data_IF_701209245083
#
_entry.id   IF_701209245083
#
_cell.length_a   1.000
_cell.length_b   1.000
_cell.length_c   1.000
_cell.angle_alpha   90.00
_cell.angle_beta   90.00
_cell.angle_gamma   90.00
#
_symmetry.space_group_name_H-M   'P 1'
#
loop_
_entity.id
_entity.type
_entity.pdbx_description
1 polymer ?
#
# COMPACT_ATOMS: atom_id res chain seq x y z
N UNK A 1 6.10 -33.97 -2.79
CA UNK A 1 4.95 -33.52 -3.31
C UNK A 1 4.93 -34.18 -4.64
N UNK A 2 5.04 -35.23 -5.04
CA UNK A 2 5.16 -35.71 -6.05
C UNK A 2 3.95 -35.61 -7.47
N UNK A 3 4.47 -35.26 -8.40
CA UNK A 3 3.94 -34.23 -9.75
C UNK A 3 3.66 -34.76 -10.29
N UNK A 4 2.42 -36.26 -10.12
CA UNK A 4 2.06 -37.08 -10.86
C UNK A 4 0.61 -36.96 -11.70
N UNK A 5 0.50 -35.73 -11.74
CA UNK A 5 -0.96 -34.82 -12.36
C UNK A 5 -0.44 -33.77 -13.58
N UNK A 6 0.35 -33.33 -13.45
CA UNK A 6 0.95 -31.55 -14.14
C UNK A 6 0.85 -31.47 -15.71
N UNK A 7 -0.16 -31.50 -16.75
CA UNK A 7 -0.06 -31.70 -17.73
C UNK A 7 0.79 -30.41 -18.39
N UNK A 8 1.94 -31.05 -19.25
CA UNK A 8 2.79 -30.12 -19.79
C UNK A 8 2.66 -29.05 -20.52
N UNK A 9 2.94 -27.96 -20.19
CA UNK A 9 2.59 -26.46 -20.74
C UNK A 9 1.33 -26.04 -19.83
N UNK A 10 0.37 -26.50 -19.26
CA UNK A 10 -0.74 -26.30 -18.60
C UNK A 10 -0.14 -25.13 -17.33
N UNK A 11 0.87 -25.43 -16.62
CA UNK A 11 1.80 -24.62 -15.33
C UNK A 11 2.42 -23.15 -15.55
N UNK A 12 2.93 -22.92 -15.23
CA UNK A 12 3.52 -21.35 -15.52
C UNK A 12 4.06 -20.57 -14.19
N UNK A 13 5.08 -20.21 -14.20
CA UNK A 13 5.75 -20.00 -12.71
C UNK A 13 5.17 -18.22 -13.00
N UNK A 14 4.05 -18.22 -11.94
CA UNK A 14 3.74 -16.36 -11.20
C UNK A 14 4.74 -15.79 -10.90
N UNK A 15 5.30 -15.10 -10.77
CA UNK A 15 6.03 -14.13 -10.56
C UNK A 15 5.31 -13.19 -8.97
N UNK A 16 5.66 -13.19 -8.16
CA UNK A 16 5.19 -12.81 -6.51
C UNK A 16 4.84 -11.39 -6.86
N UNK A 17 5.43 -10.84 -7.93
CA UNK A 17 5.37 -9.36 -7.91
C UNK A 17 4.04 -8.88 -8.99
N UNK A 18 3.57 -9.77 -9.76
CA UNK A 18 2.32 -9.85 -10.00
C UNK A 18 0.96 -9.99 -9.36
N UNK A 19 1.35 -10.90 -7.93
CA UNK A 19 0.28 -11.34 -7.13
C UNK A 19 0.29 -10.16 -5.67
N UNK A 20 1.40 -9.89 -5.26
CA UNK A 20 1.92 -8.89 -4.04
C UNK A 20 1.59 -7.71 -4.31
N UNK A 21 0.48 -7.12 -3.32
CA UNK A 21 1.13 -5.48 -3.04
C UNK A 21 2.61 -4.74 -3.48
N UNK A 22 2.26 -4.04 -3.84
CA UNK A 22 3.47 -3.16 -4.60
C UNK A 22 3.80 -1.79 -3.14
N UNK A 23 4.71 -2.39 -2.02
CA UNK A 23 4.96 -1.88 -0.96
C UNK A 23 6.17 -0.55 -1.55
N UNK A 24 6.43 0.02 -0.79
CA UNK A 24 7.80 1.14 -0.80
C UNK A 24 8.03 1.34 0.45
N UNK A 25 9.42 0.22 0.78
CA UNK A 25 10.19 0.55 1.76
C UNK A 25 8.90 -0.31 3.65
N UNK A 26 8.13 -0.94 2.79
CA UNK A 26 7.28 -1.21 3.56
C UNK A 26 5.89 -0.37 4.12
N UNK A 27 5.87 0.58 3.42
CA UNK A 27 3.86 0.80 3.11
C UNK A 27 3.78 1.33 1.98
N UNK A 28 2.44 0.93 1.66
CA UNK A 28 1.87 1.07 0.62
C UNK A 28 2.05 2.37 -0.17
N UNK A 29 2.83 2.03 -1.58
CA UNK A 29 3.01 3.07 -2.62
C UNK A 29 2.03 4.25 -2.46
N UNK A 30 1.11 4.50 -2.46
CA UNK A 30 0.16 5.24 -2.75
C UNK A 30 -0.11 5.94 -1.71
N UNK A 31 0.10 5.58 -0.47
CA UNK A 31 0.03 6.39 1.18
C UNK A 31 1.36 7.38 0.79
N UNK A 32 2.48 6.27 0.99
CA UNK A 32 3.59 6.85 0.67
C UNK A 32 3.95 8.53 0.15
N UNK A 33 3.42 8.08 -1.27
CA UNK A 33 3.19 9.87 -2.15
C UNK A 33 2.31 10.70 -1.69
N UNK A 34 1.13 9.99 -1.31
CA UNK A 34 0.11 11.41 -0.11
C UNK A 34 1.20 11.85 0.93
N UNK A 35 1.53 11.44 1.97
CA UNK A 35 2.16 11.49 3.28
C UNK A 35 3.05 12.58 2.82
N UNK A 36 4.23 11.96 1.81
CA UNK A 36 5.50 12.69 1.26
C UNK A 36 4.45 14.20 0.46
N UNK A 37 3.90 14.10 -0.04
CA UNK A 37 3.67 15.11 -0.76
C UNK A 37 2.55 16.29 0.33
N UNK A 38 1.63 15.67 1.35
CA UNK A 38 1.82 16.51 2.47
C UNK A 38 2.48 17.04 3.27
N UNK A 39 3.64 16.72 3.70
CA UNK A 39 5.14 17.08 4.35
C UNK A 39 5.90 17.81 3.01
N UNK A 40 5.46 17.61 2.15
CA UNK A 40 6.42 18.67 1.56
C UNK A 40 5.80 20.24 1.22
N UNK A 41 4.26 20.22 0.84
CA UNK A 41 3.48 20.80 0.76
C UNK A 41 3.46 21.93 2.16
N UNK A 42 3.32 21.32 3.42
CA UNK A 42 4.01 22.13 4.53
C UNK A 42 5.00 22.10 4.57
N UNK A 43 6.15 21.62 4.74
CA UNK A 43 7.45 21.89 4.95
C UNK A 43 8.10 22.67 3.91
N UNK A 44 7.99 22.92 3.30
CA UNK A 44 8.51 23.65 1.85
C UNK A 44 7.87 24.86 1.80
N UNK A 45 6.24 24.55 1.66
CA UNK A 45 5.77 25.89 1.29
C UNK A 45 4.98 26.65 2.35
N UNK A 46 5.22 26.02 4.02
CA UNK A 46 5.11 27.12 4.99
C UNK A 46 6.47 27.61 5.20
N UNK A 47 7.76 26.90 4.80
CA UNK A 47 9.24 26.88 5.55
C UNK A 47 8.80 26.06 6.80
N UNK A 48 7.99 25.33 7.03
CA UNK A 48 8.14 24.78 8.63
C UNK A 48 8.74 23.55 8.26
N UNK A 49 9.63 23.61 7.68
CA UNK A 49 10.55 22.07 7.54
C UNK A 49 10.28 20.89 8.87
N UNK A 50 10.57 21.27 10.13
CA UNK A 50 10.50 20.89 11.00
C UNK A 50 9.34 20.17 11.19
N UNK A 51 8.35 21.08 10.79
CA UNK A 51 6.70 20.49 11.13
C UNK A 51 6.59 18.98 9.76
N UNK A 52 6.65 19.17 8.52
CA UNK A 52 6.71 19.11 7.55
C UNK A 52 7.60 17.52 7.54
N UNK A 53 8.88 17.82 7.89
CA UNK A 53 9.33 15.94 8.44
C UNK A 53 9.19 15.45 9.52
N UNK A 54 8.45 16.32 10.68
CA UNK A 54 7.09 15.43 11.66
C UNK A 54 6.02 14.79 11.19
N UNK A 55 5.58 15.54 10.15
CA UNK A 55 4.41 14.78 9.29
C UNK A 55 4.70 13.66 8.66
N UNK A 56 6.09 14.00 8.01
CA UNK A 56 6.58 12.89 7.31
C UNK A 56 6.88 11.67 7.73
N UNK A 57 7.76 11.66 8.99
CA UNK A 57 8.38 10.35 9.51
C UNK A 57 6.80 9.79 10.33
N UNK A 58 6.57 10.78 10.98
CA UNK A 58 5.05 9.87 11.63
C UNK A 58 4.03 9.20 11.12
N UNK A 59 3.75 9.99 9.60
CA UNK A 59 2.79 9.03 8.74
C UNK A 59 3.53 8.51 7.57
N UNK A 60 4.55 8.20 7.79
CA UNK A 60 5.56 7.14 6.84
C UNK A 60 5.25 6.02 7.84
N UNK A 61 5.73 6.24 9.45
CA UNK A 61 5.07 5.18 10.37
C UNK A 61 4.10 4.35 10.11
N UNK A 62 3.38 5.18 10.57
CA UNK A 62 2.24 4.68 10.07
C UNK A 62 1.71 3.93 9.26
N UNK A 63 1.80 4.43 8.22
CA UNK A 63 1.92 3.56 6.65
C UNK A 63 2.28 1.84 6.51
N UNK A 64 3.91 2.46 7.34
CA UNK A 64 4.79 0.83 7.46
C UNK A 64 3.88 -0.18 8.28
N UNK A 65 3.12 0.38 9.41
CA UNK A 65 2.62 0.10 10.36
C UNK A 65 1.76 -0.85 9.57
N UNK A 66 0.64 -0.13 9.08
CA UNK A 66 -0.66 -0.04 8.21
C UNK A 66 -0.32 -1.68 7.57
N UNK A 67 1.00 -1.64 6.46
CA UNK A 67 0.90 -2.41 5.58
C UNK A 67 1.53 -3.91 6.56
N UNK A 68 1.94 -3.49 7.72
CA UNK A 68 2.22 -4.88 8.58
C UNK A 68 1.19 -5.73 9.39
N UNK A 69 0.23 -4.71 9.21
CA UNK A 69 -0.89 -5.38 9.67
C UNK A 69 -2.48 -5.67 8.80
N UNK A 70 -1.75 -5.26 7.50
CA UNK A 70 -2.68 -5.34 6.75
C UNK A 70 -2.39 -4.67 5.13
N UNK A 71 -1.95 -5.61 4.29
CA UNK A 71 -1.52 -4.75 3.06
C UNK A 71 -2.86 -4.62 2.06
N UNK A 72 -3.44 -5.39 2.14
CA UNK A 72 -5.00 -4.74 1.43
C UNK A 72 -5.89 -4.13 2.34
N UNK A 73 -5.50 -2.92 3.09
CA UNK A 73 -6.41 -2.25 3.72
C UNK A 73 -6.91 -0.80 3.04
N UNK A 74 -5.89 -0.18 2.24
CA UNK A 74 -6.03 0.90 1.75
C UNK A 74 -7.24 0.21 -0.15
N UNK A 75 -6.99 -0.76 -0.38
CA UNK A 75 -8.18 -1.47 -1.32
C UNK A 75 -9.64 -1.45 -0.80
N UNK A 76 -9.36 -2.22 0.45
CA UNK A 76 -10.77 -2.21 1.51
C UNK A 76 -11.48 -1.08 1.80
N UNK A 77 -10.56 0.01 2.09
CA UNK A 77 -11.20 1.45 2.48
C UNK A 77 -11.39 2.19 1.25
N UNK A 78 -10.84 2.42 -0.03
CA UNK A 78 -11.41 2.67 -0.76
C UNK A 78 -12.89 1.94 -1.43
N UNK A 79 -12.96 0.57 -1.04
CA UNK A 79 -13.70 0.02 -1.67
C UNK A 79 -15.29 0.33 -0.64
N UNK A 80 -14.99 0.65 0.35
CA UNK A 80 -15.92 0.88 1.50
C UNK A 80 -16.57 2.78 1.28
N UNK A 81 -15.46 3.37 0.98
CA UNK A 81 -15.79 5.02 0.48
C UNK A 81 -16.76 4.66 -0.91
N UNK A 82 -16.09 3.37 -1.84
CA UNK A 82 -17.03 3.68 -3.09
C UNK A 82 -18.11 2.84 -3.53
N UNK A 83 -18.64 1.92 -2.48
CA UNK A 83 -19.42 1.33 -2.75
C UNK A 83 -20.14 1.05 -1.28
N UNK A 84 -21.71 1.86 -1.44
CA UNK A 84 -22.45 1.62 -0.23
C UNK A 84 -22.37 0.15 0.84
N UNK A 85 -22.72 0.41 2.19
CA UNK A 85 -22.61 -0.65 2.52
C UNK A 85 -23.35 -2.10 2.40
N UNK A 86 -24.18 -1.63 1.73
CA UNK A 86 -26.07 -2.83 1.19
C UNK A 86 -24.73 -3.51 -0.13
N UNK A 87 -24.51 -2.82 -1.01
CA UNK A 87 -23.63 -3.81 -2.24
C UNK A 87 -22.73 -4.77 -1.68
N UNK A 88 -23.51 -6.11 -1.65
CA UNK A 88 -22.51 -7.53 -1.65
C UNK A 88 -22.50 -7.60 -2.81
N UNK A 89 -20.93 -8.19 -2.74
CA UNK A 89 -21.00 -8.76 -4.36
C UNK A 89 -21.45 -10.02 -4.46
#
# INVERSE_FOLDING_TARGET
>A
MDREGEVPGFFVPVHRALAEPILLGGAPRSLAIVNGTLAGAVGLGLRLWLVGLAIWAVGHALSVWAARRDPQFVDVAKRHLKYPVWMRP
#
